data_IF_454083860548
#
_entry.id   IF_454083860548
#
_cell.length_a   1.000
_cell.length_b   1.000
_cell.length_c   1.000
_cell.angle_alpha   90.00
_cell.angle_beta   90.00
_cell.angle_gamma   90.00
#
_symmetry.space_group_name_H-M   'P 1'
#
loop_
_entity.id
_entity.type
_entity.pdbx_description
1 polymer ?
#
# COMPACT_ATOMS: atom_id res chain seq x y z
N UNK A 1 -6.13 -51.77 -38.51
CA UNK A 1 -5.34 -50.44 -38.49
C UNK A 1 -6.36 -49.76 -37.57
N UNK A 2 -6.33 -49.63 -36.70
CA UNK A 2 -6.95 -48.61 -35.44
C UNK A 2 -5.85 -47.55 -35.32
N UNK A 3 -5.77 -45.84 -36.24
CA UNK A 3 -4.76 -45.16 -35.46
C UNK A 3 -5.48 -44.80 -34.15
N UNK A 4 -5.22 -44.47 -32.84
CA UNK A 4 -5.93 -43.50 -32.28
C UNK A 4 -5.05 -42.15 -32.25
N UNK A 5 -5.92 -40.82 -32.51
CA UNK A 5 -5.24 -39.67 -32.61
C UNK A 5 -5.51 -39.24 -30.93
N UNK A 6 -4.87 -39.35 -29.99
CA UNK A 6 -4.20 -38.64 -29.06
C UNK A 6 -4.61 -37.05 -28.98
N UNK A 7 -5.61 -37.09 -28.59
CA UNK A 7 -6.07 -34.88 -28.70
C UNK A 7 -5.06 -34.73 -27.21
N UNK A 8 -4.05 -34.42 -27.90
CA UNK A 8 -3.43 -33.25 -26.53
C UNK A 8 -4.26 -32.14 -26.01
N UNK A 9 -5.13 -32.42 -25.39
CA UNK A 9 -5.43 -31.05 -24.11
C UNK A 9 -3.95 -30.78 -23.72
N UNK A 10 -3.58 -29.20 -24.37
CA UNK A 10 -3.25 -28.10 -23.51
C UNK A 10 -4.04 -27.46 -23.10
N UNK A 11 -3.77 -28.08 -21.55
CA UNK A 11 -4.08 -26.99 -20.44
C UNK A 11 -3.21 -26.18 -20.80
N UNK A 12 -3.91 -24.44 -20.85
CA UNK A 12 -3.95 -23.40 -20.71
C UNK A 12 -4.08 -23.06 -19.27
N UNK A 13 -2.70 -23.72 -18.68
CA UNK A 13 -3.01 -23.27 -16.86
C UNK A 13 -2.18 -21.40 -17.32
N UNK A 14 -3.46 -20.78 -17.35
CA UNK A 14 -3.42 -19.31 -17.37
C UNK A 14 -3.00 -18.80 -15.64
N UNK A 15 -1.73 -19.05 -16.28
CA UNK A 15 -0.98 -17.84 -14.64
C UNK A 15 -2.04 -16.62 -14.52
N UNK A 16 -2.88 -17.45 -13.79
CA UNK A 16 -3.48 -16.11 -12.81
C UNK A 16 -2.69 -15.34 -11.90
N UNK A 17 -2.20 -14.53 -12.39
CA UNK A 17 -1.62 -12.49 -12.09
C UNK A 17 -2.42 -12.74 -10.45
N UNK A 18 -1.76 -13.49 -9.06
CA UNK A 18 -2.59 -13.10 -7.79
C UNK A 18 -1.89 -11.93 -7.10
N UNK A 19 -2.39 -10.96 -8.40
CA UNK A 19 -2.30 -9.24 -8.10
C UNK A 19 -3.34 -8.80 -7.60
N UNK A 20 -3.57 -7.95 -6.74
CA UNK A 20 -4.33 -7.04 -6.78
C UNK A 20 -3.91 -5.56 -6.29
N UNK A 21 -4.52 -4.31 -7.12
CA UNK A 21 -3.81 -3.13 -6.98
C UNK A 21 -5.02 -2.55 -6.02
N UNK A 22 -4.14 -2.27 -4.96
CA UNK A 22 -5.08 -0.97 -3.63
C UNK A 22 -4.34 0.22 -3.63
N UNK A 23 -5.76 0.91 -4.06
CA UNK A 23 -5.92 2.18 -4.45
C UNK A 23 -6.07 3.44 -3.01
N UNK A 24 -5.30 4.08 -2.88
CA UNK A 24 -4.91 5.69 -1.56
C UNK A 24 -5.11 6.32 -2.37
N UNK A 25 -5.92 7.00 -1.89
CA UNK A 25 -6.67 8.54 -1.88
C UNK A 25 -7.00 9.16 -0.31
N UNK A 26 -6.39 10.28 -0.50
CA UNK A 26 -7.01 11.35 1.05
C UNK A 26 -8.14 12.13 0.91
N UNK A 27 -8.16 13.11 -0.40
CA UNK A 27 -9.15 14.02 -0.96
C UNK A 27 -9.90 13.62 -2.17
N UNK A 28 -10.58 13.61 -2.34
CA UNK A 28 -11.77 13.93 -3.48
C UNK A 28 -12.44 15.28 -3.42
N UNK A 29 -11.76 16.25 -3.72
CA UNK A 29 -12.05 17.60 -3.30
C UNK A 29 -10.97 18.89 -4.53
N UNK A 30 -11.64 19.81 -5.37
CA UNK A 30 -10.89 20.99 -5.50
C UNK A 30 -10.27 22.04 -4.70
N UNK A 31 -10.88 22.00 -3.46
CA UNK A 31 -10.51 22.98 -2.68
C UNK A 31 -9.07 22.34 -1.70
N UNK A 32 -8.37 21.15 -1.95
CA UNK A 32 -7.51 20.89 -0.53
C UNK A 32 -6.45 20.37 -1.51
N UNK A 33 -5.43 20.66 -0.70
CA UNK A 33 -3.69 20.68 -1.47
C UNK A 33 -3.99 19.40 -2.35
N UNK A 34 -3.46 20.34 -3.63
CA UNK A 34 -3.12 18.59 -4.56
C UNK A 34 -2.46 17.53 -4.54
N UNK A 35 -1.57 18.16 -3.99
CA UNK A 35 -0.32 16.95 -3.42
C UNK A 35 -1.03 15.32 -2.56
N UNK A 36 -2.38 15.67 -1.56
CA UNK A 36 -3.00 14.62 -1.39
C UNK A 36 -4.05 14.75 -2.18
N UNK A 37 -4.54 15.21 -3.24
CA UNK A 37 -5.69 15.34 -3.42
C UNK A 37 -6.39 14.99 -5.00
N UNK A 38 -7.66 14.13 -5.50
CA UNK A 38 -7.87 14.16 -6.80
C UNK A 38 -9.26 14.91 -6.90
N UNK A 39 -9.37 15.63 -8.02
CA UNK A 39 -11.06 16.30 -8.48
C UNK A 39 -11.98 15.48 -8.97
N UNK A 40 -13.04 16.02 -8.08
CA UNK A 40 -14.20 14.93 -8.39
C UNK A 40 -14.38 13.86 -9.62
N UNK A 41 -14.20 15.15 -10.68
CA UNK A 41 -14.30 14.41 -12.31
C UNK A 41 -13.30 13.48 -12.19
N UNK A 42 -12.28 13.74 -11.98
CA UNK A 42 -10.74 12.88 -12.66
C UNK A 42 -11.35 11.38 -11.51
N UNK A 43 -11.89 11.39 -10.38
CA UNK A 43 -12.02 10.40 -9.83
C UNK A 43 -13.04 9.68 -9.71
N UNK A 44 -14.50 10.45 -10.53
CA UNK A 44 -15.18 9.58 -11.30
C UNK A 44 -15.22 9.18 -12.53
N UNK A 45 -14.05 9.24 -13.44
CA UNK A 45 -13.38 9.29 -14.64
C UNK A 45 -12.40 7.90 -14.27
N UNK A 46 -11.64 7.79 -13.06
CA UNK A 46 -11.37 6.79 -12.63
C UNK A 46 -11.99 5.38 -12.27
N UNK A 47 -13.32 5.76 -11.73
CA UNK A 47 -14.61 4.64 -11.25
C UNK A 47 -15.15 4.21 -12.48
N UNK A 48 -15.48 5.22 -13.38
CA UNK A 48 -15.87 4.85 -14.64
C UNK A 48 -14.84 3.83 -15.55
N UNK A 49 -13.19 4.16 -15.89
CA UNK A 49 -12.36 3.05 -16.37
C UNK A 49 -12.25 1.89 -15.74
N UNK A 50 -12.49 2.08 -14.04
CA UNK A 50 -12.28 0.42 -13.81
C UNK A 50 -13.67 -0.54 -14.36
N UNK A 51 -15.07 0.42 -14.01
CA UNK A 51 -15.96 -0.63 -14.38
C UNK A 51 -16.06 -1.01 -16.39
N UNK A 52 -16.13 0.01 -16.98
CA UNK A 52 -15.44 -0.21 -18.33
C UNK A 52 -14.43 -1.00 -19.05
N UNK A 53 -13.11 -1.49 -18.14
CA UNK A 53 -12.39 -2.23 -18.79
C UNK A 53 -12.12 -3.78 -17.53
N UNK A 54 -13.40 -3.80 -17.25
CA UNK A 54 -13.79 -5.33 -16.25
C UNK A 54 -12.66 -5.36 -14.83
N UNK A 55 -12.45 -4.55 -14.50
CA UNK A 55 -11.92 -4.32 -13.33
C UNK A 55 -12.85 -5.31 -11.89
N UNK A 56 -12.43 -5.81 -11.37
CA UNK A 56 -13.17 -6.64 -10.01
C UNK A 56 -12.71 -5.63 -8.97
N UNK A 57 -13.69 -4.66 -8.12
CA UNK A 57 -13.18 -3.92 -7.29
C UNK A 57 -13.77 -4.36 -5.98
N UNK A 58 -13.18 -4.92 -5.16
CA UNK A 58 -13.41 -5.80 -3.99
C UNK A 58 -13.50 -5.32 -2.28
N UNK A 59 -13.46 -5.98 -1.77
CA UNK A 59 -13.74 -4.88 -0.22
C UNK A 59 -12.39 -5.44 0.59
N UNK A 60 -11.39 -4.42 0.69
CA UNK A 60 -10.01 -4.36 1.57
C UNK A 60 -10.62 -5.92 2.18
N UNK A 61 -11.23 -5.91 3.05
CA UNK A 61 -11.06 -7.02 4.05
C UNK A 61 -11.35 -8.72 2.94
N UNK A 62 -11.91 -8.56 1.99
CA UNK A 62 -11.97 -9.74 1.24
C UNK A 62 -10.30 -10.39 0.59
N UNK A 63 -9.86 -9.38 0.00
CA UNK A 63 -8.56 -9.16 -0.68
C UNK A 63 -7.63 -9.66 0.35
N UNK A 64 -7.43 -8.87 1.62
CA UNK A 64 -6.66 -9.23 2.97
C UNK A 64 -6.73 -10.87 3.15
N UNK A 65 -7.65 -11.55 3.16
CA UNK A 65 -8.31 -12.65 3.61
C UNK A 65 -7.92 -13.50 2.56
N UNK A 66 -7.88 -13.66 1.38
CA UNK A 66 -7.19 -13.94 0.49
C UNK A 66 -5.76 -14.13 0.48
N UNK A 67 -5.04 -13.21 0.25
CA UNK A 67 -3.66 -13.10 0.37
C UNK A 67 -3.42 -14.00 2.15
N UNK A 68 -3.79 -13.86 3.45
CA UNK A 68 -3.30 -14.31 4.50
C UNK A 68 -3.74 -16.35 4.17
N UNK A 69 -4.82 -16.69 3.20
CA UNK A 69 -4.83 -17.92 3.18
C UNK A 69 -4.47 -18.53 1.89
N UNK A 70 -3.56 -18.04 1.22
CA UNK A 70 -3.11 -18.16 -0.46
C UNK A 70 -3.70 -18.07 -1.56
N UNK A 71 -5.51 -17.81 -1.26
CA UNK A 71 -6.34 -18.06 -2.61
C UNK A 71 -5.92 -17.02 -3.59
N UNK A 72 -6.88 -17.72 -4.57
CA UNK A 72 -6.12 -17.03 -6.13
C UNK A 72 -7.28 -15.93 -5.98
N UNK A 73 -6.29 -14.78 -6.19
CA UNK A 73 -7.26 -13.25 -6.60
C UNK A 73 -7.24 -13.61 -8.06
N UNK A 74 -8.50 -12.89 -8.43
CA UNK A 74 -9.49 -12.54 -9.93
C UNK A 74 -8.19 -11.87 -10.40
N UNK A 75 -7.97 -11.82 -11.65
CA UNK A 75 -7.51 -11.03 -12.57
C UNK A 75 -8.36 -9.78 -12.49
N UNK A 76 -7.48 -8.28 -12.14
CA UNK A 76 -7.69 -7.33 -12.42
C UNK A 76 -8.87 -7.12 -10.85
N UNK A 77 -8.37 -7.37 -10.08
CA UNK A 77 -9.01 -7.00 -8.59
C UNK A 77 -7.91 -5.84 -8.19
N UNK A 78 -8.76 -5.35 -7.86
CA UNK A 78 -8.82 -3.32 -7.20
C UNK A 78 -9.60 -3.31 -5.85
N UNK A 79 -8.91 -2.83 -4.88
CA UNK A 79 -9.29 -2.32 -3.46
C UNK A 79 -9.09 -0.85 -3.14
N UNK A 80 -10.16 -0.07 -3.11
CA UNK A 80 -10.11 1.27 -3.27
C UNK A 80 -10.19 1.56 -1.22
N UNK A 81 -9.13 2.55 -0.93
CA UNK A 81 -9.10 2.61 0.31
C UNK A 81 -8.83 4.44 0.56
N UNK A 82 -9.07 4.96 1.34
CA UNK A 82 -9.10 6.66 1.60
C UNK A 82 -8.22 6.66 3.16
N UNK A 83 -7.26 7.46 3.35
CA UNK A 83 -6.88 7.41 4.70
C UNK A 83 -7.28 8.78 5.16
N UNK A 84 -6.97 9.40 6.92
CA UNK A 84 -7.28 10.18 7.24
C UNK A 84 -8.94 10.62 7.57
N UNK A 85 -9.44 10.09 7.02
CA UNK A 85 -11.14 10.35 7.20
C UNK A 85 -11.93 11.57 7.41
N UNK A 86 -11.65 12.70 6.23
CA UNK A 86 -11.76 13.72 5.36
C UNK A 86 -13.60 13.72 5.33
N UNK A 87 -13.86 14.66 5.33
CA UNK A 87 -15.62 14.93 5.33
C UNK A 87 -15.85 14.80 3.75
N UNK A 88 -14.97 15.72 2.66
CA UNK A 88 -15.10 15.33 1.20
C UNK A 88 -15.44 14.24 0.96
N UNK A 89 -14.96 12.99 1.66
CA UNK A 89 -14.90 11.47 1.47
C UNK A 89 -16.46 11.43 1.05
N UNK A 90 -17.16 11.65 2.51
CA UNK A 90 -18.43 11.54 2.87
C UNK A 90 -19.26 12.00 1.60
N UNK A 91 -19.15 13.55 1.23
CA UNK A 91 -19.42 14.29 0.48
C UNK A 91 -19.70 14.04 -0.92
N UNK A 92 -18.47 14.16 -1.33
CA UNK A 92 -17.90 13.77 -2.65
C UNK A 92 -17.70 12.26 -2.95
N UNK A 93 -16.56 11.68 -2.73
CA UNK A 93 -16.40 10.41 -2.98
C UNK A 93 -17.17 9.09 -2.74
N UNK A 94 -18.37 9.34 -1.94
CA UNK A 94 -19.18 7.79 -1.22
C UNK A 94 -20.12 8.34 -1.79
N UNK A 95 -21.28 9.19 -2.73
CA UNK A 95 -21.89 8.88 -3.64
C UNK A 95 -21.43 8.83 -5.22
N UNK A 96 -20.21 9.05 -5.47
CA UNK A 96 -19.80 8.07 -6.58
C UNK A 96 -19.59 7.10 -6.60
N UNK A 97 -18.98 6.41 -5.52
CA UNK A 97 -18.76 4.89 -5.15
C UNK A 97 -20.15 4.29 -5.17
N UNK A 98 -20.55 4.64 -4.88
CA UNK A 98 -22.36 3.84 -3.96
C UNK A 98 -23.11 3.99 -6.19
N UNK A 99 -22.98 4.71 -7.09
CA UNK A 99 -23.32 5.13 -8.06
C UNK A 99 -22.51 3.50 -8.95
N UNK A 100 -21.26 3.53 -8.62
CA UNK A 100 -21.01 2.48 -9.17
C UNK A 100 -21.22 0.80 -8.25
N UNK A 101 -21.48 0.97 -7.18
CA UNK A 101 -21.49 -0.56 -6.35
C UNK A 101 -20.05 -0.47 -5.50
N UNK A 102 -19.33 0.20 -5.48
CA UNK A 102 -18.21 -0.04 -5.37
C UNK A 102 -17.48 -0.35 -3.95
N UNK A 103 -17.36 -0.98 -3.20
CA UNK A 103 -17.00 -0.96 -1.43
C UNK A 103 -15.86 -0.65 -1.91
N UNK A 104 -15.49 0.02 -0.42
CA UNK A 104 -14.18 1.22 0.12
C UNK A 104 -13.75 0.89 1.67
N UNK A 105 -12.62 1.27 1.84
CA UNK A 105 -12.37 1.44 3.23
C UNK A 105 -11.85 2.54 3.37
N UNK A 106 -11.94 3.19 4.78
CA UNK A 106 -11.49 4.40 5.61
C UNK A 106 -10.65 4.27 6.43
N UNK A 107 -9.71 4.28 6.39
CA UNK A 107 -8.17 4.54 7.60
C UNK A 107 -8.34 5.98 8.44
N UNK A 108 -8.88 6.07 9.85
CA UNK A 108 -9.51 6.41 10.37
C UNK A 108 -8.19 6.63 11.89
N UNK A 109 -8.05 8.39 11.89
CA UNK A 109 -7.39 8.65 13.55
C UNK A 109 -8.48 9.01 14.47
N UNK A 110 -8.23 8.89 15.76
CA UNK A 110 -9.07 9.17 16.31
C UNK A 110 -9.57 10.74 17.27
N UNK A 111 -8.25 11.26 17.50
CA UNK A 111 -8.03 12.60 18.19
C UNK A 111 -8.73 13.50 17.15
N UNK A 112 -8.07 13.55 15.89
CA UNK A 112 -9.31 14.47 14.81
C UNK A 112 -10.67 14.74 14.73
N UNK A 113 -10.76 13.21 15.13
CA UNK A 113 -12.33 13.21 15.25
C UNK A 113 -12.89 13.76 16.83
N UNK A 114 -12.56 13.73 17.82
CA UNK A 114 -12.66 13.95 19.23
C UNK A 114 -12.52 15.32 19.48
N UNK A 115 -11.38 16.27 18.83
CA UNK A 115 -11.29 17.37 18.82
C UNK A 115 -12.22 17.98 17.50
N UNK A 116 -12.68 17.80 16.94
CA UNK A 116 -13.84 18.24 15.66
C UNK A 116 -13.00 19.28 15.22
N UNK A 117 -11.81 18.66 14.32
CA UNK A 117 -10.96 19.20 13.04
C UNK A 117 -12.50 19.19 11.99
N UNK A 118 -12.17 20.53 11.70
CA UNK A 118 -13.44 21.39 10.38
C UNK A 118 -13.66 20.34 9.58
N UNK A 119 -12.00 19.53 9.31
CA UNK A 119 -12.81 18.67 7.87
C UNK A 119 -12.69 17.48 7.66
N UNK A 120 -12.03 17.22 9.10
CA UNK A 120 -12.38 15.33 9.24
C UNK A 120 -13.88 15.41 9.82
N UNK A 121 -14.44 14.26 9.31
CA UNK A 121 -16.21 13.45 9.64
C UNK A 121 -16.07 13.54 11.06
N UNK A 122 -17.51 13.42 11.41
CA UNK A 122 -17.78 13.02 12.79
C UNK A 122 -18.39 12.05 13.18
N UNK A 123 -17.75 11.40 14.34
CA UNK A 123 -18.41 10.15 14.37
C UNK A 123 -19.89 9.02 13.90
N UNK A 124 -20.56 10.74 14.11
CA UNK A 124 -22.05 10.56 13.18
C UNK A 124 -22.27 10.29 11.81
N UNK A 125 -21.14 10.66 11.28
CA UNK A 125 -21.18 10.70 9.68
C UNK A 125 -20.40 9.26 9.63
N UNK A 126 -19.19 9.03 10.53
CA UNK A 126 -18.66 7.83 9.75
C UNK A 126 -19.61 6.39 10.35
N UNK A 127 -20.65 6.29 11.39
CA UNK A 127 -21.16 5.98 11.63
C UNK A 127 -22.30 5.44 11.01
N UNK A 128 -23.06 6.23 10.33
CA UNK A 128 -23.49 6.12 9.17
C UNK A 128 -22.88 5.83 7.69
N UNK A 129 -22.16 6.08 7.22
CA UNK A 129 -21.21 5.44 6.55
C UNK A 129 -21.00 3.76 6.94
N UNK A 130 -20.85 3.41 7.83
CA UNK A 130 -20.38 1.93 8.48
C UNK A 130 -21.61 1.18 8.07
N UNK A 131 -23.18 1.71 8.28
CA UNK A 131 -23.99 1.09 8.23
C UNK A 131 -24.38 1.07 6.77
N UNK A 132 -24.18 1.72 6.19
CA UNK A 132 -24.31 1.88 4.68
C UNK A 132 -22.87 1.03 4.11
N UNK A 133 -22.10 -0.29 5.04
CA UNK A 133 -21.38 -1.27 4.22
C UNK A 133 -19.65 -0.49 4.26
N UNK A 134 -19.29 0.40 4.61
CA UNK A 134 -18.11 1.21 4.64
C UNK A 134 -17.28 0.35 5.57
N UNK A 135 -16.20 0.19 5.32
CA UNK A 135 -15.01 -0.65 6.04
C UNK A 135 -14.14 1.19 6.79
N UNK A 136 -14.71 0.58 7.96
CA UNK A 136 -13.37 1.39 8.77
C UNK A 136 -11.99 0.97 9.58
N UNK A 137 -11.15 1.28 9.48
CA UNK A 137 -9.85 0.85 9.68
C UNK A 137 -9.07 2.14 10.46
N UNK A 138 -7.69 1.35 10.91
CA UNK A 138 -6.78 2.03 12.13
C UNK A 138 -5.93 2.84 11.25
N UNK A 139 -6.03 4.04 11.72
CA UNK A 139 -4.87 5.00 11.21
C UNK A 139 -4.01 5.57 12.48
N UNK A 140 -4.29 4.94 13.27
CA UNK A 140 -3.00 5.54 14.80
C UNK A 140 -4.47 6.49 15.47
N UNK A 141 -4.23 6.38 16.50
CA UNK A 141 -4.88 7.36 17.29
C UNK A 141 -5.05 8.87 16.96
N UNK A 142 -3.18 9.71 16.77
CA UNK A 142 -3.56 11.09 16.48
C UNK A 142 -2.57 11.49 14.96
N UNK A 143 -2.53 10.06 14.23
CA UNK A 143 -1.76 9.85 13.00
C UNK A 143 -0.04 10.40 13.26
N UNK A 144 0.13 10.04 14.69
CA UNK A 144 1.61 10.14 14.98
C UNK A 144 2.26 8.97 13.79
N UNK A 145 3.84 9.47 13.82
CA UNK A 145 4.95 8.64 13.41
C UNK A 145 5.24 7.31 14.25
N UNK A 146 4.85 6.66 13.77
CA UNK A 146 5.01 5.24 14.44
C UNK A 146 6.47 4.93 14.71
N UNK A 147 7.59 4.93 14.08
CA UNK A 147 8.77 4.87 14.09
C UNK A 147 9.82 5.87 14.98
N UNK A 148 9.14 7.17 15.51
CA UNK A 148 9.53 7.94 16.09
C UNK A 148 9.62 8.07 17.41
N UNK A 149 10.77 8.27 18.16
CA UNK A 149 10.94 7.63 19.60
C UNK A 149 11.04 9.14 19.97
N UNK A 150 9.88 9.31 21.67
CA UNK A 150 10.01 10.72 22.14
C UNK A 150 11.48 10.74 23.02
N UNK A 151 11.41 12.01 23.09
CA UNK A 151 12.99 12.41 24.20
C UNK A 151 12.73 11.81 25.15
N UNK A 152 14.42 10.78 24.72
CA UNK A 152 14.42 9.95 26.71
C UNK A 152 13.67 8.78 26.33
N UNK A 153 12.80 8.33 25.11
CA UNK A 153 12.08 7.25 24.78
C UNK A 153 13.24 6.21 25.03
N UNK A 154 13.18 5.17 25.62
CA UNK A 154 13.90 3.49 25.98
C UNK A 154 12.79 2.92 24.68
N UNK A 155 13.43 1.58 24.25
CA UNK A 155 12.81 0.98 23.20
C UNK A 155 11.25 0.25 23.87
N UNK A 156 11.31 -0.58 24.81
CA UNK A 156 10.49 -0.91 25.82
C UNK A 156 9.47 0.59 25.82
N UNK A 157 9.82 1.74 26.43
CA UNK A 157 8.51 2.23 26.27
C UNK A 157 7.72 2.72 25.23
N UNK A 158 9.00 2.93 24.44
CA UNK A 158 8.29 2.97 23.11
C UNK A 158 6.82 2.51 22.54
N UNK A 159 8.13 0.63 21.94
CA UNK A 159 6.74 -0.10 21.90
C UNK A 159 5.53 -0.36 22.57
N UNK A 160 5.51 0.02 23.79
CA UNK A 160 4.35 -0.19 24.96
C UNK A 160 3.94 0.89 24.35
N UNK A 161 3.66 2.16 24.14
CA UNK A 161 3.16 3.30 23.48
C UNK A 161 2.60 3.34 22.62
N UNK A 162 2.74 2.57 21.68
CA UNK A 162 2.60 2.41 20.09
C UNK A 162 1.83 1.04 20.36
N UNK A 163 2.00 0.37 21.00
CA UNK A 163 0.75 -0.93 21.13
C UNK A 163 -0.27 -0.55 21.74
N UNK A 164 -0.56 0.51 23.01
CA UNK A 164 -1.82 1.23 23.99
C UNK A 164 -2.33 1.95 22.43
N UNK A 165 -1.71 3.32 21.57
CA UNK A 165 -2.10 3.67 21.01
C UNK A 165 -2.83 3.04 19.65
N UNK A 166 -2.14 1.70 19.38
CA UNK A 166 -3.22 0.91 18.12
C UNK A 166 -4.39 -0.16 18.68
N UNK A 167 -4.26 -0.16 20.06
CA UNK A 167 -5.24 -1.07 20.98
C UNK A 167 -6.51 -0.22 20.96
N UNK A 168 -6.15 0.84 21.35
CA UNK A 168 -7.05 1.60 22.08
C UNK A 168 -7.92 2.68 20.60
N UNK A 169 -7.35 3.17 19.47
CA UNK A 169 -7.89 3.34 18.27
C UNK A 169 -8.86 2.06 17.79
N UNK A 170 -8.40 0.35 17.82
CA UNK A 170 -9.04 -0.23 17.34
C UNK A 170 -10.26 -0.17 18.50
N UNK A 171 -10.09 -0.33 19.41
CA UNK A 171 -11.11 -0.48 20.45
C UNK A 171 -12.52 0.48 20.39
N UNK A 172 -12.02 2.01 20.27
CA UNK A 172 -12.87 3.56 20.01
C UNK A 172 -13.36 2.75 18.35
N UNK A 173 -13.37 2.61 17.49
CA UNK A 173 -13.72 2.06 16.21
C UNK A 173 -14.68 1.05 16.54
N UNK A 174 -14.44 0.27 17.04
CA UNK A 174 -15.26 -0.95 17.92
C UNK A 174 -16.55 -0.57 18.50
N UNK A 175 -15.95 0.30 19.38
CA UNK A 175 -16.90 1.02 20.81
C UNK A 175 -18.22 1.83 19.74
N UNK A 176 -17.75 2.29 18.71
CA UNK A 176 -18.68 3.66 18.17
C UNK A 176 -19.41 3.08 16.72
N UNK A 177 -18.73 1.82 16.03
CA UNK A 177 -19.64 1.33 15.00
C UNK A 177 -19.56 -0.41 14.66
N UNK A 178 -18.85 -1.41 15.93
CA UNK A 178 -18.74 -2.37 16.02
C UNK A 178 -18.01 -3.28 15.28
N UNK A 179 -17.25 -2.50 14.52
CA UNK A 179 -16.50 -3.31 13.45
C UNK A 179 -14.96 -3.11 14.32
N UNK A 180 -14.00 -4.22 14.19
CA UNK A 180 -12.66 -4.85 14.30
C UNK A 180 -12.42 -5.68 13.55
N UNK A 181 -11.41 -4.69 12.48
CA UNK A 181 -11.16 -5.94 10.88
C UNK A 181 -9.36 -5.36 11.60
N UNK A 182 -9.01 -4.75 12.30
CA UNK A 182 -7.30 -5.23 12.66
C UNK A 182 -6.67 -4.88 11.21
N UNK A 183 -6.90 -3.73 10.54
CA UNK A 183 -6.54 -3.79 9.45
C UNK A 183 -5.73 -1.72 9.72
N UNK A 184 -3.81 -1.66 9.82
CA UNK A 184 -3.35 -0.76 10.05
C UNK A 184 -2.55 -0.29 8.35
N UNK A 185 -3.18 1.21 8.40
CA UNK A 185 -2.54 2.14 7.58
C UNK A 185 -1.80 2.53 8.21
N UNK A 186 -0.48 2.33 7.73
CA UNK A 186 1.05 3.45 8.54
C UNK A 186 0.88 4.90 8.18
N UNK A 187 0.61 5.69 9.25
CA UNK A 187 0.63 7.30 9.44
C UNK A 187 1.96 7.90 7.98
N UNK A 188 1.88 8.49 7.11
CA UNK A 188 3.18 8.65 6.40
C UNK A 188 3.82 7.75 5.48
N UNK A 189 3.24 6.51 5.53
CA UNK A 189 3.49 4.78 5.18
C UNK A 189 4.85 4.94 5.47
N UNK A 190 5.40 5.15 6.88
CA UNK A 190 6.73 5.25 7.76
C UNK A 190 6.40 4.26 8.63
N UNK A 191 6.87 2.84 8.46
CA UNK A 191 7.32 1.27 9.45
C UNK A 191 8.18 1.22 9.50
N UNK A 192 9.18 0.26 10.56
CA UNK A 192 10.58 -0.21 10.56
C UNK A 192 10.37 -1.89 11.22
N UNK A 193 11.07 -2.44 10.89
CA UNK A 193 11.40 -3.86 11.72
C UNK A 193 10.50 -4.20 13.17
N UNK A 194 10.71 -3.71 13.98
CA UNK A 194 10.19 -3.01 14.76
C UNK A 194 8.78 -3.01 15.23
N UNK A 195 8.18 -2.04 14.27
CA UNK A 195 6.55 -1.62 14.80
C UNK A 195 6.29 -2.86 13.30
N UNK A 196 6.75 -3.49 12.55
CA UNK A 196 6.02 -4.79 11.50
C UNK A 196 6.15 -5.98 12.74
N UNK A 197 6.69 -6.37 13.73
CA UNK A 197 6.83 -7.44 14.38
C UNK A 197 5.88 -7.21 15.30
N UNK A 198 5.63 -5.94 16.08
CA UNK A 198 4.60 -5.33 17.02
C UNK A 198 3.13 -5.89 16.17
N UNK A 199 3.24 -5.03 15.07
CA UNK A 199 1.67 -5.41 13.84
C UNK A 199 1.62 -6.55 13.79
N UNK A 200 2.31 -7.38 13.55
CA UNK A 200 2.13 -8.92 13.73
C UNK A 200 1.07 -9.47 14.86
N UNK A 201 2.40 -9.54 15.72
CA UNK A 201 1.69 -10.10 17.35
C UNK A 201 0.60 -9.46 17.57
N UNK A 202 0.14 -8.36 17.65
CA UNK A 202 -1.02 -7.91 17.57
C UNK A 202 -2.21 -8.18 16.98
N UNK A 203 -1.78 -8.94 15.79
CA UNK A 203 -3.15 -9.61 14.87
C UNK A 203 -3.50 -8.84 14.05
N UNK A 204 -2.66 -7.38 13.31
CA UNK A 204 -2.76 -6.89 12.42
C UNK A 204 -2.51 -6.76 11.48
N UNK A 205 -2.95 -6.41 10.37
CA UNK A 205 -2.62 -6.26 8.43
C UNK A 205 -1.87 -4.65 8.88
N UNK A 206 -0.70 -4.89 8.22
CA UNK A 206 -0.49 -3.10 7.96
C UNK A 206 -0.24 -2.80 6.32
N UNK A 207 -0.55 -1.04 6.08
CA UNK A 207 -0.67 -0.97 4.58
C UNK A 207 0.42 0.09 4.60
N UNK A 208 1.40 0.32 3.48
CA UNK A 208 2.56 1.00 3.66
C UNK A 208 1.75 2.22 2.29
N UNK A 209 2.70 2.82 2.07
CA UNK A 209 2.47 3.72 0.99
C UNK A 209 3.81 3.49 -0.04
N UNK A 210 3.83 2.43 -0.15
CA UNK A 210 5.40 2.06 -0.87
C UNK A 210 4.74 1.60 -2.48
N UNK A 211 4.42 1.99 -3.44
CA UNK A 211 4.07 1.60 -4.84
C UNK A 211 4.01 -0.03 -5.00
N UNK A 212 3.10 -0.61 -5.43
CA UNK A 212 3.25 -1.85 -6.18
C UNK A 212 1.85 -2.48 -6.25
N UNK A 213 1.72 -3.57 -6.97
CA UNK A 213 0.46 -4.83 -6.53
C UNK A 213 0.86 -5.93 -5.54
N UNK A 214 -0.12 -5.72 -4.26
CA UNK A 214 -0.11 -6.79 -3.56
C UNK A 214 -0.47 -7.96 -3.87
N UNK A 215 -0.12 -9.50 -3.08
CA UNK A 215 -0.23 -10.56 -3.85
C UNK A 215 0.14 -11.65 -2.20
N UNK A 216 0.38 -12.83 -3.31
CA UNK A 216 0.96 -14.07 -2.47
C UNK A 216 2.59 -13.69 -1.52
N UNK A 217 3.34 -12.48 -2.51
CA UNK A 217 4.53 -12.56 -2.01
C UNK A 217 4.84 -11.10 -1.37
N UNK A 218 3.47 -10.72 -1.01
CA UNK A 218 4.16 -9.71 -0.42
C UNK A 218 3.97 -9.75 1.04
N UNK A 219 4.51 -8.85 1.74
CA UNK A 219 4.47 -8.86 3.11
C UNK A 219 3.11 -8.96 3.73
N UNK A 220 2.13 -9.46 4.63
CA UNK A 220 0.97 -8.87 5.94
C UNK A 220 1.11 -7.71 6.76
N UNK A 221 2.35 -7.77 6.84
CA UNK A 221 2.82 -6.01 7.82
C UNK A 221 2.76 -5.27 7.18
N UNK A 222 3.28 -5.41 5.50
CA UNK A 222 3.35 -3.84 4.81
C UNK A 222 2.85 -4.22 3.63
N UNK A 223 1.58 -4.41 3.05
CA UNK A 223 1.40 -4.92 2.25
C UNK A 223 1.57 -3.00 1.16
N UNK A 224 1.57 -2.93 -0.27
CA UNK A 224 1.77 -1.96 -0.85
C UNK A 224 0.43 -1.48 -0.79
N UNK A 225 0.44 -0.06 -1.50
CA UNK A 225 -0.58 0.25 -2.05
C UNK A 225 0.01 1.61 -3.10
N UNK A 226 -0.84 2.26 -4.27
CA UNK A 226 -0.82 3.34 -4.51
C UNK A 226 -1.16 4.64 -4.60
N UNK A 227 -0.59 5.24 -4.40
CA UNK A 227 -1.53 6.89 -3.92
C UNK A 227 -1.65 7.36 -5.05
N UNK A 228 -3.11 8.10 -4.74
CA UNK A 228 -3.73 8.89 -6.04
C UNK A 228 -4.15 10.12 -5.98
N UNK A 229 -3.21 10.92 -6.52
CA UNK A 229 -2.75 12.17 -5.38
C UNK A 229 -2.15 13.06 -6.84
N UNK A 230 -2.52 14.38 -7.10
CA UNK A 230 -1.94 15.04 -8.13
C UNK A 230 -1.48 14.81 -9.07
N UNK A 231 -0.10 14.65 -9.63
CA UNK A 231 0.12 14.57 -10.67
C UNK A 231 0.40 12.52 -10.71
N UNK A 232 0.06 12.10 -9.99
CA UNK A 232 -0.51 10.73 -10.13
C UNK A 232 -1.58 10.30 -9.67
N UNK A 233 -2.77 11.66 -9.93
CA UNK A 233 -4.22 11.61 -9.98
C UNK A 233 -4.27 11.32 -11.79
N UNK A 234 -3.79 11.51 -13.01
CA UNK A 234 -4.28 11.35 -14.36
C UNK A 234 -4.34 9.96 -14.54
N UNK A 235 -5.59 9.24 -15.21
CA UNK A 235 -5.70 8.17 -15.92
C UNK A 235 -4.57 7.83 -16.53
N UNK A 236 -3.83 8.22 -17.40
CA UNK A 236 -2.63 7.81 -17.95
C UNK A 236 -1.75 7.12 -17.06
N UNK A 237 -1.46 7.79 -16.47
CA UNK A 237 -0.34 7.44 -15.55
C UNK A 237 -0.83 6.28 -14.51
N UNK A 238 -2.00 6.60 -13.97
CA UNK A 238 -2.72 5.08 -13.24
C UNK A 238 -3.47 3.59 -13.46
N UNK A 239 -3.25 3.81 -15.12
CA UNK A 239 -3.61 2.68 -16.67
C UNK A 239 -2.17 1.56 -15.50
N UNK A 240 -0.95 2.54 -16.04
CA UNK A 240 0.45 1.06 -15.66
C UNK A 240 -0.02 0.75 -14.20
N UNK A 241 -0.22 1.42 -13.42
CA UNK A 241 -0.07 0.84 -12.01
C UNK A 241 -1.81 -0.21 -11.61
N UNK A 242 -2.53 0.10 -12.28
CA UNK A 242 -3.79 -0.66 -12.16
C UNK A 242 -3.63 -2.09 -12.86
N UNK A 243 -2.57 -1.94 -14.02
CA UNK A 243 -2.10 -3.36 -14.73
C UNK A 243 -0.61 -4.04 -14.33
N UNK A 244 -0.56 -3.47 -12.73
CA UNK A 244 0.45 -4.04 -12.75
C UNK A 244 0.74 -5.32 -11.60
N UNK A 245 1.31 -6.22 -11.83
CA UNK A 245 1.37 -7.06 -10.66
C UNK A 245 2.50 -7.78 -9.78
N UNK A 246 2.17 -8.48 -8.72
CA UNK A 246 2.98 -8.90 -7.60
C UNK A 246 4.55 -9.11 -7.84
N UNK A 247 5.61 -8.28 -8.04
CA UNK A 247 6.65 -8.43 -7.88
C UNK A 247 6.53 -9.83 -7.41
N UNK A 248 7.63 -11.27 -7.72
CA UNK A 248 7.53 -12.25 -6.80
C UNK A 248 9.06 -12.53 -6.33
N UNK A 249 8.70 -11.71 -4.95
CA UNK A 249 9.76 -11.06 -4.41
C UNK A 249 10.05 -12.41 -3.04
N UNK A 250 10.84 -13.24 -3.17
CA UNK A 250 11.55 -14.38 -2.03
C UNK A 250 11.82 -14.12 -1.25
N UNK A 251 13.18 -13.09 -1.15
CA UNK A 251 13.90 -12.43 -0.11
C UNK A 251 14.51 -11.36 -0.28
N UNK A 252 14.29 -10.32 0.86
CA UNK A 252 14.82 -8.83 0.38
C UNK A 252 15.57 -8.41 1.96
N UNK A 253 17.09 -7.78 1.70
CA UNK A 253 17.64 -7.10 2.52
C UNK A 253 18.54 -5.97 2.45
N UNK A 254 18.43 -5.29 3.09
CA UNK A 254 17.83 -5.45 4.38
C UNK A 254 16.28 -4.90 4.14
N UNK A 255 15.46 -5.45 5.20
CA UNK A 255 14.02 -5.73 5.22
C UNK A 255 13.67 -4.12 6.22
N UNK A 256 14.43 -3.47 7.28
CA UNK A 256 14.29 -2.10 7.89
C UNK A 256 14.52 -1.36 6.70
N UNK A 257 13.05 -0.81 6.82
CA UNK A 257 13.22 0.71 6.20
C UNK A 257 13.86 2.08 7.00
N UNK A 258 14.23 1.89 8.13
CA UNK A 258 14.38 2.60 8.40
C UNK A 258 15.70 2.79 9.12
N UNK A 259 16.70 3.60 8.11
CA UNK A 259 17.93 3.67 7.77
C UNK A 259 19.31 4.36 9.18
N UNK A 260 20.14 3.11 9.78
CA UNK A 260 21.29 3.43 10.16
C UNK A 260 21.48 5.06 10.19
N UNK A 261 22.07 5.63 11.60
CA UNK A 261 22.89 6.91 11.60
C UNK A 261 24.11 6.79 10.89
N UNK A 262 24.19 7.55 9.84
CA UNK A 262 25.54 7.63 8.84
C UNK A 262 25.57 7.07 7.52
N UNK A 263 24.41 6.16 7.81
CA UNK A 263 24.58 5.14 6.21
C UNK A 263 23.21 5.36 5.53
N UNK A 264 24.12 6.51 4.46
CA UNK A 264 21.95 7.04 3.91
C UNK A 264 21.99 6.41 2.29
N UNK A 265 23.22 5.71 1.83
CA UNK A 265 22.84 4.87 0.94
C UNK A 265 22.43 3.61 0.89
N UNK A 266 21.71 2.96 1.20
CA UNK A 266 21.42 1.62 1.73
C UNK A 266 21.41 0.94 -0.06
N UNK A 267 22.00 -0.42 0.04
CA UNK A 267 22.33 -1.27 -0.54
C UNK A 267 20.61 -2.34 -0.79
N UNK A 268 19.91 -2.80 -1.67
CA UNK A 268 18.68 -3.50 -1.52
C UNK A 268 19.40 -4.94 -2.09
N UNK A 269 19.29 -5.84 -1.62
CA UNK A 269 19.29 -6.98 -2.47
C UNK A 269 17.96 -7.75 -2.51
N UNK A 270 17.48 -8.24 -3.35
CA UNK A 270 16.10 -8.97 -3.95
C UNK A 270 16.32 -10.04 -4.96
N UNK A 271 15.93 -11.42 -3.80
CA UNK A 271 15.85 -12.52 -4.65
C UNK A 271 13.99 -12.83 -5.52
N UNK A 272 14.40 -13.61 -6.38
CA UNK A 272 13.15 -13.22 -6.95
C UNK A 272 12.82 -14.61 -7.41
N UNK A 273 11.32 -15.21 -7.54
CA UNK A 273 11.52 -16.05 -8.37
C UNK A 273 11.25 -15.99 -10.10
N UNK A 274 11.82 -16.56 -10.33
CA UNK A 274 12.30 -16.24 -12.06
C UNK A 274 11.19 -17.22 -13.01
N UNK A 275 10.57 -17.85 -12.33
CA UNK A 275 9.55 -18.17 -13.42
C UNK A 275 9.29 -17.15 -14.43
N UNK A 276 8.53 -16.30 -14.25
CA UNK A 276 7.63 -15.49 -15.38
C UNK A 276 8.70 -14.09 -15.29
N UNK A 277 9.75 -13.94 -14.98
CA UNK A 277 10.71 -12.82 -14.97
C UNK A 277 11.68 -12.69 -15.99
N UNK A 278 11.62 -11.63 -17.33
CA UNK A 278 12.58 -11.00 -17.66
C UNK A 278 13.81 -10.47 -17.00
N UNK A 279 15.17 -11.42 -16.33
CA UNK A 279 15.74 -10.65 -16.14
C UNK A 279 16.71 -9.57 -16.47
N UNK A 280 17.49 -9.76 -17.64
CA UNK A 280 17.54 -8.56 -18.62
C UNK A 280 16.68 -7.26 -18.48
N UNK A 281 15.50 -7.18 -18.43
CA UNK A 281 14.75 -6.38 -18.51
C UNK A 281 14.33 -5.89 -16.51
N UNK A 282 14.69 -6.20 -15.96
CA UNK A 282 14.79 -5.79 -14.81
C UNK A 282 14.98 -4.22 -14.26
N UNK A 283 14.22 -3.42 -14.06
CA UNK A 283 14.84 -1.92 -13.87
C UNK A 283 14.37 -1.12 -12.46
N UNK A 284 15.51 -0.67 -11.76
CA UNK A 284 14.86 -0.11 -11.03
C UNK A 284 15.10 1.41 -10.78
N UNK A 285 14.38 2.18 -9.95
CA UNK A 285 14.10 4.09 -9.49
C UNK A 285 14.42 3.97 -8.62
N UNK A 286 15.23 4.86 -8.72
CA UNK A 286 15.78 5.76 -6.80
C UNK A 286 15.32 6.58 -6.74
N UNK A 287 14.88 7.30 -6.07
CA UNK A 287 13.75 8.49 -5.58
C UNK A 287 14.90 9.79 -5.91
N UNK A 288 14.70 10.73 -6.61
CA UNK A 288 15.80 12.02 -6.96
C UNK A 288 17.12 11.35 -7.79
N UNK A 289 17.18 9.75 -8.16
CA UNK A 289 18.56 9.80 -8.93
C UNK A 289 17.92 9.42 -10.16
N UNK A 290 17.16 8.39 -10.52
CA UNK A 290 16.22 8.23 -11.57
C UNK A 290 16.47 6.55 -11.79
N UNK A 291 16.52 6.37 -13.05
CA UNK A 291 16.50 5.13 -13.90
C UNK A 291 18.03 4.03 -13.68
N UNK A 292 17.71 2.98 -13.20
CA UNK A 292 19.21 2.59 -12.46
C UNK A 292 19.22 0.93 -12.75
N UNK A 293 20.43 0.16 -13.74
CA UNK A 293 20.13 -0.98 -14.15
C UNK A 293 20.19 -1.77 -12.59
N UNK A 294 19.97 -2.50 -11.88
CA UNK A 294 20.29 -3.35 -10.84
C UNK A 294 21.59 -4.48 -11.39
N UNK A 295 22.00 -4.45 -10.30
CA UNK A 295 23.80 -5.47 -10.24
C UNK A 295 22.64 -6.93 -10.18
N UNK A 296 23.27 -8.14 -10.90
CA UNK A 296 22.95 -9.50 -10.98
C UNK A 296 24.29 -10.30 -10.25
N UNK A 297 23.66 -10.85 -8.82
CA UNK A 297 24.68 -11.51 -7.96
C UNK A 297 24.67 -13.16 -8.13
N UNK A 298 23.14 -13.47 -8.71
CA UNK A 298 22.99 -14.73 -8.81
C UNK A 298 22.13 -14.79 -10.00
N UNK A 299 21.42 -16.16 -10.78
CA UNK A 299 20.50 -15.98 -11.64
C UNK A 299 18.93 -15.19 -11.24
N UNK A 300 19.19 -15.32 -10.00
CA UNK A 300 17.55 -14.90 -9.09
C UNK A 300 17.67 -13.95 -8.23
N UNK A 301 19.09 -13.11 -7.88
CA UNK A 301 19.22 -12.66 -7.09
C UNK A 301 20.13 -11.27 -7.70
N UNK A 302 19.79 -9.55 -7.14
CA UNK A 302 19.92 -8.58 -7.79
C UNK A 302 20.44 -7.67 -6.51
N UNK A 303 21.56 -6.71 -6.43
CA UNK A 303 21.72 -5.62 -6.00
C UNK A 303 21.22 -4.28 -6.31
N UNK A 304 20.48 -3.41 -6.21
CA UNK A 304 20.64 -1.74 -5.89
C UNK A 304 21.01 -1.08 -5.39
N UNK A 305 21.87 0.27 -5.42
CA UNK A 305 22.26 0.97 -4.21
C UNK A 305 22.34 2.07 -4.86
N UNK A 306 21.74 3.13 -3.97
CA UNK A 306 21.79 4.75 -4.39
C UNK A 306 23.37 5.30 -4.83
N UNK A 307 23.46 6.01 -5.74
CA UNK A 307 24.75 6.82 -5.70
C UNK A 307 24.96 7.87 -4.93
N UNK A 308 23.95 8.71 -4.81
CA UNK A 308 24.24 9.63 -3.83
C UNK A 308 23.28 9.27 -2.36
N UNK A 309 23.93 10.17 -1.41
CA UNK A 309 22.95 9.92 -0.01
C UNK A 309 21.40 10.42 -0.80
N UNK A 310 20.44 9.04 0.12
CA UNK A 310 19.00 9.94 0.39
C UNK A 310 18.39 10.62 0.86
N UNK A 311 18.21 11.83 0.48
CA UNK A 311 17.82 12.84 1.75
C UNK A 311 16.71 12.62 2.93
N UNK A 312 16.74 13.32 3.72
CA UNK A 312 16.37 13.05 4.99
C UNK A 312 14.82 13.18 4.98
N UNK A 313 13.78 12.46 5.64
CA UNK A 313 12.76 11.49 5.36
C UNK A 313 12.71 10.55 4.56
N UNK A 314 11.52 10.43 4.21
CA UNK A 314 11.11 9.46 3.29
C UNK A 314 11.36 9.37 1.78
N UNK A 315 12.19 8.29 1.03
CA UNK A 315 12.61 8.08 0.37
C UNK A 315 11.82 6.46 -0.38
N UNK A 316 12.41 5.98 -1.56
CA UNK A 316 12.05 4.68 -2.03
C UNK A 316 12.84 4.11 -3.20
N UNK A 317 13.44 2.99 -3.15
CA UNK A 317 13.47 2.54 -4.70
C UNK A 317 12.43 2.02 -5.72
N UNK A 318 12.05 2.02 -6.15
CA UNK A 318 11.10 1.04 -7.34
C UNK A 318 11.50 0.42 -8.65
N UNK A 319 11.42 -0.82 -8.10
CA UNK A 319 11.69 -1.96 -9.25
C UNK A 319 10.60 -2.54 -10.10
N UNK A 320 11.00 -2.49 -11.45
CA UNK A 320 9.85 -3.00 -12.17
C UNK A 320 10.29 -4.10 -13.51
N UNK A 321 9.37 -5.06 -13.76
CA UNK A 321 10.47 -5.95 -14.60
C UNK A 321 8.95 -6.76 -15.75
N UNK A 322 8.74 -6.71 -16.83
CA UNK A 322 8.35 -7.24 -17.85
C UNK A 322 7.81 -8.89 -17.13
N UNK A 323 6.49 -8.94 -17.73
CA UNK A 323 6.05 -10.65 -17.43
C UNK A 323 6.67 -11.06 -18.84
N UNK A 324 6.73 -12.39 -18.71
CA UNK A 324 7.22 -13.69 -20.02
C UNK A 324 5.53 -13.77 -20.55
N UNK A 325 4.65 -13.76 -19.81
CA UNK A 325 3.93 -14.75 -20.23
C UNK A 325 2.32 -13.53 -20.86
N UNK A 326 2.37 -12.48 -20.12
CA UNK A 326 0.97 -11.42 -19.65
C UNK A 326 1.32 -10.31 -20.70
N UNK A 327 2.45 -10.01 -21.06
CA UNK A 327 2.99 -8.21 -21.56
C UNK A 327 2.82 -7.06 -20.56
N UNK A 328 2.53 -7.77 -19.36
CA UNK A 328 2.06 -6.25 -17.90
C UNK A 328 3.69 -6.53 -16.83
N UNK A 329 3.48 -5.94 -16.20
CA UNK A 329 4.75 -5.38 -15.35
C UNK A 329 4.57 -5.84 -14.32
N UNK A 330 5.14 -6.70 -13.36
CA UNK A 330 6.00 -7.07 -11.87
C UNK A 330 6.32 -5.24 -11.70
N UNK A 331 5.46 -4.67 -10.66
CA UNK A 331 6.21 -3.57 -9.75
C UNK A 331 6.23 -4.40 -8.16
N UNK A 332 7.30 -3.62 -7.75
CA UNK A 332 8.10 -3.71 -6.40
C UNK A 332 8.67 -2.19 -6.08
N UNK A 333 8.56 -1.97 -4.68
CA UNK A 333 9.23 -0.90 -4.19
C UNK A 333 9.19 -0.81 -2.43
N UNK A 334 10.73 -0.64 -1.89
CA UNK A 334 10.88 -0.69 -0.75
C UNK A 334 11.37 0.88 -0.40
N UNK A 335 10.80 0.87 0.75
CA UNK A 335 10.36 2.00 1.44
C UNK A 335 11.83 2.25 2.21
N UNK A 336 12.45 3.49 2.14
CA UNK A 336 13.40 3.86 3.13
C UNK A 336 12.94 5.30 4.20
N UNK A 337 13.50 5.08 5.35
CA UNK A 337 13.44 6.65 6.03
C UNK A 337 14.60 6.90 6.79
N UNK A 338 15.16 8.05 6.96
CA UNK A 338 15.95 8.47 7.60
C UNK A 338 15.82 9.86 8.44
N UNK A 339 16.33 9.75 9.36
CA UNK A 339 16.51 11.17 10.17
C UNK A 339 17.15 12.17 9.59
N UNK A 340 17.27 13.52 9.95
CA UNK A 340 18.47 14.43 9.69
C UNK A 340 20.05 13.75 9.73
N UNK A 341 21.14 14.41 9.70
CA UNK A 341 22.51 14.07 9.82
C UNK A 341 22.78 14.09 11.42
N UNK A 342 22.20 14.84 12.04
CA UNK A 342 21.65 15.66 13.57
C UNK A 342 21.03 13.77 14.66
N UNK A 343 20.26 13.19 14.20
CA UNK A 343 19.60 12.17 14.39
C UNK A 343 18.26 12.99 14.70
N UNK A 344 17.92 14.28 14.47
CA UNK A 344 16.92 14.57 14.82
C UNK A 344 15.76 14.59 13.31
N UNK A 345 14.52 14.25 13.14
CA UNK A 345 13.61 14.28 12.51
C UNK A 345 13.01 15.19 11.44
N UNK A 346 12.40 15.71 10.54
CA UNK A 346 12.24 16.37 9.42
C UNK A 346 10.70 16.86 9.90
N UNK A 347 10.52 18.26 10.43
CA UNK A 347 8.92 18.67 10.65
C UNK A 347 8.60 18.70 9.47
N UNK A 348 7.38 18.06 9.92
CA UNK A 348 6.15 17.65 8.40
C UNK A 348 5.02 18.82 8.70
#
# INVERSE_FOLDING_TARGET
>A
MFRSVIAALLACLSYSAHAVVILQYHHVSEDTPKVTSVIPAQFREQMSYLRENGFKVKPLTHVVEAIKQGRELADKTVAITFDDGYQNIADTAHPILKEFGYPYTIFISIDPIERKHKNVMSWATLKRLSDEGVTLANHSWGHEHLIRRLHGEDEQTWLTRITENLLATEAEIEAKTGQSVKMLAYPYGEYNTAIETLVQKLGFVGFGQQSGAAGGYSSLTALPRFPVAGAYADLTSLKAKLYSLNMPVLALTPRNTQLPLGQWRPEMQVTLDMADIVASQVMCFVQGQGAMKPSWESEDTFSIQAVTDLPPGRSRYNCTAPSKASGRYYWFSQAWVRPKNDGTWVKE
#
